data_IF_448539649666
#
_entry.id   IF_448539649666
#
_cell.length_a   1.000
_cell.length_b   1.000
_cell.length_c   1.000
_cell.angle_alpha   90.00
_cell.angle_beta   90.00
_cell.angle_gamma   90.00
#
_symmetry.space_group_name_H-M   'P 1'
#
loop_
_entity.id
_entity.type
_entity.pdbx_description
1 polymer ?
#
# COMPACT_ATOMS: atom_id res chain seq x y z
N UNK A 1 12.95 -21.24 8.77
CA UNK A 1 13.33 -22.00 7.96
C UNK A 1 14.86 -22.05 7.46
N UNK A 2 15.86 -20.77 7.49
CA UNK A 2 16.99 -20.56 7.33
C UNK A 2 17.91 -21.58 8.81
N UNK A 3 17.59 -21.03 9.83
CA UNK A 3 17.97 -22.23 10.57
C UNK A 3 17.42 -23.04 10.84
N UNK A 4 16.58 -23.93 10.36
CA UNK A 4 16.12 -25.10 10.66
C UNK A 4 17.03 -25.91 10.27
N UNK A 5 16.85 -27.36 10.68
CA UNK A 5 17.82 -28.47 10.69
C UNK A 5 17.55 -29.12 9.32
N UNK A 6 16.28 -28.73 9.65
CA UNK A 6 15.34 -29.49 8.05
C UNK A 6 15.65 -28.27 6.72
N UNK A 7 15.94 -29.70 5.40
CA UNK A 7 16.29 -29.10 4.20
C UNK A 7 14.68 -29.01 3.49
N UNK A 8 14.66 -27.82 3.41
CA UNK A 8 13.07 -27.52 2.86
C UNK A 8 13.51 -27.77 0.98
N UNK A 9 12.77 -28.38 0.65
CA UNK A 9 12.92 -28.66 -1.06
C UNK A 9 11.68 -28.01 -1.25
N UNK A 10 9.92 -27.75 -0.77
CA UNK A 10 9.13 -26.88 -1.99
C UNK A 10 8.50 -25.70 -1.28
N UNK A 11 7.76 -25.15 -1.27
CA UNK A 11 6.71 -24.23 -0.10
C UNK A 11 5.06 -24.66 -0.90
N UNK A 12 4.30 -24.32 -0.21
CA UNK A 12 2.89 -23.86 -0.63
C UNK A 12 2.04 -23.25 0.37
N UNK A 13 1.08 -22.27 -0.65
CA UNK A 13 0.45 -20.91 -0.11
C UNK A 13 -0.97 -21.49 0.06
N UNK A 14 -1.71 -21.25 1.22
CA UNK A 14 -3.22 -21.60 0.98
C UNK A 14 -3.59 -20.13 1.61
N UNK A 15 -4.47 -19.38 0.41
CA UNK A 15 -5.55 -18.35 0.69
C UNK A 15 -6.83 -18.61 1.07
N UNK A 16 -7.53 -18.28 2.56
CA UNK A 16 -8.80 -18.51 3.50
C UNK A 16 -9.49 -16.94 3.34
N UNK A 17 -10.73 -17.58 3.35
CA UNK A 17 -11.74 -16.22 3.35
C UNK A 17 -11.66 -15.63 2.36
N UNK A 18 -11.66 -14.09 2.88
CA UNK A 18 -11.88 -13.49 1.85
C UNK A 18 -10.93 -12.95 0.87
N UNK A 19 -9.67 -13.05 1.56
CA UNK A 19 -8.58 -13.19 0.33
C UNK A 19 -8.42 -14.19 -0.45
N UNK A 20 -9.09 -15.68 0.01
CA UNK A 20 -9.82 -16.12 -1.71
C UNK A 20 -10.34 -15.95 -2.29
N UNK A 21 -11.71 -15.56 -1.89
CA UNK A 21 -12.63 -15.00 -2.70
C UNK A 21 -12.73 -14.26 -3.78
N UNK A 22 -11.38 -12.91 -3.00
CA UNK A 22 -11.26 -11.99 -4.02
C UNK A 22 -10.20 -12.07 -4.65
N UNK A 23 -9.16 -13.07 -4.46
CA UNK A 23 -8.12 -12.54 -4.25
C UNK A 23 -6.78 -12.73 -6.37
N UNK A 24 -8.03 -13.04 -6.77
CA UNK A 24 -8.01 -13.32 -8.00
C UNK A 24 -7.87 -12.00 -8.78
N UNK A 25 -9.08 -10.84 -8.56
CA UNK A 25 -9.38 -9.96 -8.40
C UNK A 25 -8.66 -8.78 -8.25
N UNK A 26 -7.69 -9.48 -6.72
CA UNK A 26 -6.63 -8.17 -6.25
C UNK A 26 -6.12 -8.73 -6.48
N UNK A 27 -5.17 -9.53 -7.33
CA UNK A 27 -3.81 -9.89 -7.58
C UNK A 27 -3.17 -10.48 -6.49
N UNK A 28 -3.62 -11.05 -5.70
CA UNK A 28 -3.33 -11.75 -4.22
C UNK A 28 -2.67 -13.01 -4.71
N UNK A 29 -2.59 -13.36 -5.86
CA UNK A 29 -1.95 -15.01 -6.41
C UNK A 29 -0.42 -14.16 -6.59
N UNK A 30 -0.59 -13.59 -7.59
CA UNK A 30 1.01 -12.83 -7.74
C UNK A 30 1.76 -11.74 -6.81
N UNK A 31 0.92 -11.79 -5.82
CA UNK A 31 1.35 -10.73 -4.63
C UNK A 31 2.43 -11.83 -3.77
N UNK A 32 1.73 -12.90 -3.58
CA UNK A 32 2.00 -14.33 -2.56
C UNK A 32 3.02 -14.88 -3.40
N UNK A 33 2.75 -14.80 -5.10
CA UNK A 33 3.97 -15.51 -5.52
C UNK A 33 5.36 -14.38 -5.62
N UNK A 34 5.55 -13.46 -5.75
CA UNK A 34 6.07 -12.11 -6.08
C UNK A 34 6.99 -12.35 -4.59
N UNK A 35 6.09 -12.20 -3.46
CA UNK A 35 6.45 -11.97 -2.36
C UNK A 35 7.21 -13.35 -1.38
N UNK A 36 7.22 -14.55 -2.21
CA UNK A 36 7.85 -15.70 -1.98
C UNK A 36 9.25 -15.61 -2.50
N UNK A 37 8.86 -15.12 -3.90
CA UNK A 37 10.50 -15.00 -4.31
C UNK A 37 11.16 -13.66 -3.74
N UNK A 38 10.92 -13.23 -3.01
CA UNK A 38 11.62 -11.74 -2.53
C UNK A 38 11.54 -10.65 -2.56
N UNK A 39 10.26 -10.43 -3.69
CA UNK A 39 10.05 -8.77 -4.25
C UNK A 39 9.68 -8.41 -3.23
N UNK A 40 9.96 -7.23 -2.58
CA UNK A 40 8.71 -6.27 -1.57
C UNK A 40 8.20 -5.24 -2.23
N UNK A 41 7.32 -4.78 -1.87
CA UNK A 41 5.93 -3.57 -1.98
C UNK A 41 7.10 -2.42 -2.91
N UNK A 42 7.58 -1.88 -1.50
CA UNK A 42 9.01 -1.35 -2.00
C UNK A 42 9.70 -1.22 -3.52
N UNK A 43 10.66 -1.97 -3.57
CA UNK A 43 10.92 -2.22 -4.98
C UNK A 43 10.52 -3.43 -5.97
N UNK A 44 9.33 -3.20 -5.57
CA UNK A 44 8.46 -3.59 -6.98
C UNK A 44 9.02 -3.16 -8.54
N UNK A 45 9.24 -3.81 -9.03
CA UNK A 45 9.22 -3.25 -10.79
C UNK A 45 8.41 -4.46 -11.67
N UNK A 46 7.67 -3.81 -12.43
CA UNK A 46 6.40 -4.15 -12.96
C UNK A 46 7.47 -5.34 -13.77
N UNK A 47 8.28 -5.12 -14.71
CA UNK A 47 8.72 -5.82 -16.12
C UNK A 47 9.78 -6.98 -15.10
N UNK A 48 10.21 -6.42 -14.21
CA UNK A 48 10.93 -7.91 -13.47
C UNK A 48 10.16 -8.68 -12.68
N UNK A 49 9.20 -8.27 -12.38
CA UNK A 49 7.97 -9.21 -11.59
C UNK A 49 6.97 -9.42 -12.68
N UNK A 50 6.72 -9.44 -13.77
CA UNK A 50 6.01 -10.14 -14.85
C UNK A 50 7.11 -11.56 -15.46
N UNK A 51 8.37 -10.81 -15.74
CA UNK A 51 9.72 -11.77 -16.22
C UNK A 51 9.69 -12.88 -14.95
N UNK A 52 9.67 -12.38 -13.86
CA UNK A 52 9.62 -13.81 -12.66
C UNK A 52 8.67 -14.64 -12.54
N UNK A 53 7.45 -13.65 -12.61
CA UNK A 53 6.12 -14.72 -12.09
C UNK A 53 6.24 -15.58 -13.63
N UNK A 54 6.33 -14.91 -14.83
CA UNK A 54 6.55 -16.47 -16.07
C UNK A 54 7.35 -17.33 -16.05
N UNK A 55 8.19 -17.25 -15.49
CA UNK A 55 10.01 -18.04 -15.27
C UNK A 55 9.02 -19.27 -14.27
N UNK A 56 8.63 -18.78 -13.01
CA UNK A 56 8.17 -19.43 -12.01
C UNK A 56 7.36 -20.34 -12.71
N UNK A 57 6.26 -19.93 -13.54
CA UNK A 57 5.09 -20.78 -14.22
C UNK A 57 5.68 -21.78 -14.87
N UNK A 58 7.13 -21.63 -15.78
CA UNK A 58 7.54 -22.63 -16.76
C UNK A 58 8.67 -23.76 -15.87
N UNK A 59 9.49 -23.02 -14.72
CA UNK A 59 10.41 -23.70 -14.36
C UNK A 59 9.88 -24.46 -13.26
N UNK A 60 8.54 -24.19 -12.34
CA UNK A 60 8.14 -24.66 -11.12
C UNK A 60 9.22 -24.67 -10.38
N UNK A 61 10.28 -23.49 -10.32
CA UNK A 61 11.06 -23.56 -9.36
C UNK A 61 11.10 -21.96 -8.63
N UNK A 62 10.91 -21.85 -7.53
CA UNK A 62 11.25 -20.35 -7.43
C UNK A 62 12.25 -20.34 -5.97
N UNK A 63 12.67 -19.45 -6.31
CA UNK A 63 13.91 -18.73 -6.01
C UNK A 63 13.66 -17.62 -4.89
N UNK A 64 14.14 -18.06 -3.38
CA UNK A 64 13.35 -17.47 -2.28
C UNK A 64 14.61 -17.13 -1.41
N UNK A 65 15.01 -15.80 -1.37
CA UNK A 65 16.45 -15.17 -0.86
C UNK A 65 16.82 -15.93 0.42
N UNK A 66 18.17 -16.68 0.26
CA UNK A 66 18.90 -17.29 1.79
C UNK A 66 18.19 -18.86 1.77
N UNK A 67 17.70 -19.02 1.07
CA UNK A 67 16.77 -20.46 1.39
C UNK A 67 17.37 -21.49 -0.21
N UNK A 68 17.68 -20.77 -1.40
CA UNK A 68 18.24 -21.56 -2.35
C UNK A 68 16.56 -21.45 -3.67
N UNK A 69 17.14 -22.35 -4.39
CA UNK A 69 15.58 -22.85 -5.54
C UNK A 69 15.22 -23.67 -4.53
N UNK A 70 13.60 -23.78 -4.76
CA UNK A 70 12.34 -24.57 -3.90
C UNK A 70 11.35 -24.79 -5.18
N UNK A 71 10.95 -25.69 -5.02
CA UNK A 71 9.67 -26.39 -5.83
C UNK A 71 8.61 -26.02 -5.49
N UNK A 72 7.98 -25.50 -6.64
CA UNK A 72 6.64 -24.43 -6.54
C UNK A 72 6.07 -24.58 -7.57
N UNK A 73 4.68 -25.38 -7.93
CA UNK A 73 4.18 -25.44 -8.69
C UNK A 73 2.67 -24.53 -8.74
N UNK A 74 2.92 -23.02 -9.33
CA UNK A 74 1.54 -22.25 -8.87
C UNK A 74 0.08 -22.95 -9.21
N UNK A 75 0.00 -23.38 -10.11
CA UNK A 75 -1.38 -24.24 -10.04
C UNK A 75 -1.63 -25.30 -9.36
N UNK A 76 -1.03 -25.92 -8.48
CA UNK A 76 -0.91 -26.69 -7.40
C UNK A 76 -0.65 -26.29 -5.52
N UNK A 77 0.16 -25.44 -5.65
CA UNK A 77 1.28 -25.23 -4.60
C UNK A 77 0.65 -23.50 -4.25
N UNK A 78 -0.15 -22.87 -5.00
CA UNK A 78 -1.22 -21.71 -4.70
C UNK A 78 -2.63 -21.80 -4.78
N UNK A 79 -3.06 -22.51 -3.56
CA UNK A 79 -4.75 -22.78 -2.77
C UNK A 79 -5.41 -21.93 -2.77
N UNK A 80 -6.21 -21.89 -3.20
CA UNK A 80 -7.41 -20.86 -2.93
C UNK A 80 -8.75 -21.23 -2.36
N UNK A 81 -8.61 -21.66 -1.18
CA UNK A 81 -9.46 -22.43 0.19
C UNK A 81 -10.64 -21.52 0.36
N UNK A 82 -12.17 -21.61 -0.59
CA UNK A 82 -13.29 -20.81 -0.52
C UNK A 82 -13.96 -21.61 1.02
N UNK A 83 -13.42 -22.06 1.43
CA UNK A 83 -14.30 -22.93 2.93
C UNK A 83 -14.31 -21.83 3.92
N UNK A 84 -14.24 -21.96 5.21
CA UNK A 84 -14.69 -21.42 6.38
C UNK A 84 -13.56 -20.60 6.58
N UNK A 85 -13.60 -19.36 6.89
CA UNK A 85 -12.44 -18.14 6.97
C UNK A 85 -11.78 -18.70 8.21
N UNK A 86 -10.50 -18.56 8.66
CA UNK A 86 -9.59 -18.98 9.45
C UNK A 86 -10.25 -18.21 10.81
N UNK A 87 -10.17 -18.92 12.18
CA UNK A 87 -10.68 -17.50 13.30
C UNK A 87 -10.40 -16.51 13.84
N UNK A 88 -9.11 -16.07 13.29
CA UNK A 88 -8.65 -14.80 13.26
C UNK A 88 -8.72 -13.77 13.29
N UNK A 89 -9.09 -13.68 11.80
CA UNK A 89 -9.46 -12.92 11.04
C UNK A 89 -9.88 -13.48 9.07
N UNK A 90 -10.90 -12.63 8.53
CA UNK A 90 -11.18 -12.81 7.32
C UNK A 90 -10.53 -13.13 6.45
N UNK A 91 -9.35 -12.39 6.37
CA UNK A 91 -8.00 -12.59 5.31
C UNK A 91 -7.07 -13.36 6.18
N UNK A 92 -7.10 -14.77 5.65
CA UNK A 92 -6.17 -15.36 6.59
C UNK A 92 -5.19 -16.06 5.28
N UNK A 93 -4.12 -16.16 5.43
CA UNK A 93 -3.29 -16.97 4.79
C UNK A 93 -2.24 -17.73 5.34
N UNK A 94 -2.03 -19.26 4.96
CA UNK A 94 -0.91 -20.34 5.47
C UNK A 94 0.10 -20.68 4.87
N UNK A 95 1.17 -20.31 5.14
CA UNK A 95 2.36 -20.37 4.71
C UNK A 95 2.91 -22.15 5.07
N UNK A 96 3.43 -22.92 3.66
CA UNK A 96 3.85 -24.19 4.44
C UNK A 96 5.06 -24.75 3.79
N UNK A 97 5.89 -24.98 4.11
CA UNK A 97 7.17 -25.34 4.11
C UNK A 97 7.18 -27.23 3.96
N UNK A 98 7.53 -27.39 2.94
CA UNK A 98 7.56 -29.34 2.82
C UNK A 98 8.75 -29.97 2.54
N UNK A 99 9.03 -31.27 2.90
CA UNK A 99 10.44 -32.00 2.14
C UNK A 99 10.52 -32.12 0.72
N UNK A 100 10.84 -33.41 0.08
CA UNK A 100 11.17 -33.79 -0.84
C UNK A 100 9.70 -34.64 -1.09
N UNK A 101 9.36 -35.43 -0.56
CA UNK A 101 8.49 -36.06 -0.08
C UNK A 101 6.85 -35.48 -0.61
N UNK A 102 7.25 -33.85 0.10
CA UNK A 102 5.59 -33.24 0.45
C UNK A 102 5.12 -33.16 1.67
N UNK A 103 5.38 -34.11 2.15
CA UNK A 103 5.57 -33.61 3.77
C UNK A 103 5.82 -32.37 4.42
N UNK A 104 4.92 -31.57 5.38
CA UNK A 104 4.75 -30.59 5.93
C UNK A 104 5.68 -30.55 7.27
N UNK A 105 7.13 -29.71 6.95
CA UNK A 105 8.26 -29.40 7.89
C UNK A 105 7.84 -28.30 8.39
N UNK A 106 7.25 -27.39 7.99
CA UNK A 106 6.85 -26.04 8.94
C UNK A 106 5.48 -25.24 8.05
N UNK A 107 4.88 -24.72 9.35
CA UNK A 107 3.00 -24.18 8.68
C UNK A 107 3.33 -22.92 9.67
N UNK A 108 3.41 -22.08 8.95
CA UNK A 108 2.70 -20.63 9.45
C UNK A 108 1.72 -19.63 9.90
N UNK A 109 1.07 -19.39 10.09
CA UNK A 109 -0.77 -18.67 9.25
C UNK A 109 -0.24 -17.25 9.67
N UNK A 110 -0.41 -16.12 8.71
CA UNK A 110 -0.67 -14.90 8.78
C UNK A 110 -2.20 -14.57 8.87
N UNK A 111 -2.70 -12.87 8.97
CA UNK A 111 -3.62 -12.31 9.12
C UNK A 111 -3.17 -11.30 8.48
N UNK A 112 -3.98 -10.15 7.26
CA UNK A 112 -3.69 -9.09 6.96
C UNK A 112 -5.01 -8.66 7.57
N UNK A 113 -4.78 -7.45 8.06
CA UNK A 113 -5.82 -7.17 9.02
C UNK A 113 -6.25 -5.23 8.46
N UNK A 114 -5.99 -5.30 7.67
CA UNK A 114 -6.21 -3.61 6.68
C UNK A 114 -4.60 -2.78 6.86
N UNK A 115 -4.39 -1.60 5.67
CA UNK A 115 -3.99 -1.18 5.78
C UNK A 115 -2.37 -1.33 5.59
N UNK A 116 -2.06 -2.67 4.95
CA UNK A 116 -0.70 -3.42 4.85
C UNK A 116 -0.51 -4.07 5.94
N UNK A 117 -0.59 -3.72 6.80
CA UNK A 117 -0.20 -4.41 8.23
C UNK A 117 -0.39 -6.06 8.36
N UNK A 118 -0.04 -6.64 8.52
CA UNK A 118 0.14 -8.41 8.70
C UNK A 118 0.33 -8.34 9.99
N UNK A 119 0.13 -9.82 10.81
CA UNK A 119 -0.09 -10.45 12.25
C UNK A 119 -0.12 -11.95 11.55
N UNK A 120 1.07 -12.16 12.68
CA UNK A 120 0.97 -14.07 13.18
C UNK A 120 -0.27 -14.62 14.04
N UNK A 121 -0.57 -15.59 13.64
CA UNK A 121 -1.40 -15.90 14.33
C UNK A 121 -0.72 -15.96 15.85
N UNK A 122 0.31 -16.24 16.60
CA UNK A 122 0.96 -16.29 17.54
C UNK A 122 0.49 -15.27 18.13
N UNK A 123 0.91 -13.70 17.21
CA UNK A 123 0.86 -11.97 17.41
C UNK A 123 -0.43 -11.61 17.87
N UNK A 124 -1.38 -12.10 17.19
CA UNK A 124 -2.84 -11.95 17.21
C UNK A 124 -3.27 -12.51 18.19
N UNK A 125 -3.22 -13.75 19.00
CA UNK A 125 -3.45 -14.35 20.15
C UNK A 125 -2.59 -13.63 21.42
N UNK A 126 -1.49 -13.26 21.36
CA UNK A 126 -0.60 -12.16 22.18
C UNK A 126 -1.58 -11.14 22.51
N UNK A 127 -2.31 -10.53 21.43
CA UNK A 127 -3.08 -9.10 21.85
C UNK A 127 -2.11 -8.13 21.13
N UNK A 128 -1.47 -8.91 20.49
CA UNK A 128 -0.51 -7.51 19.50
C UNK A 128 -1.09 -6.94 19.05
N UNK A 129 -1.93 -5.60 19.17
CA UNK A 129 -2.14 -4.47 17.95
C UNK A 129 -1.13 -4.02 17.16
N UNK A 130 -1.00 -4.50 15.71
CA UNK A 130 -0.30 -3.96 14.65
C UNK A 130 0.93 -2.94 14.70
N UNK A 131 2.27 -4.06 15.36
CA UNK A 131 3.71 -3.03 15.48
C UNK A 131 3.07 -2.89 16.77
N UNK A 132 4.24 -3.35 17.69
CA UNK A 132 4.00 -2.82 19.03
C UNK A 132 4.04 -1.51 19.30
N UNK A 133 3.17 -1.27 20.18
CA UNK A 133 3.23 0.72 20.60
C UNK A 133 4.55 0.34 21.90
N UNK A 134 5.64 0.41 21.41
CA UNK A 134 6.51 0.35 22.07
C UNK A 134 6.50 2.32 22.78
N UNK A 135 6.38 2.37 23.69
CA UNK A 135 5.95 3.19 24.27
C UNK A 135 7.60 4.47 24.32
N UNK A 136 7.45 4.39 22.88
CA UNK A 136 8.41 5.58 22.17
C UNK A 136 7.82 6.81 22.90
N UNK A 137 8.48 7.46 24.15
CA UNK A 137 8.09 8.68 24.43
C UNK A 137 7.47 9.55 23.29
N UNK A 138 6.77 9.94 22.55
CA UNK A 138 6.07 10.99 22.03
C UNK A 138 5.73 12.17 22.78
N UNK A 139 6.77 13.33 22.08
CA UNK A 139 6.34 14.46 22.65
C UNK A 139 5.37 15.12 23.05
N UNK A 140 4.31 14.67 21.54
CA UNK A 140 3.52 15.54 21.64
C UNK A 140 1.99 14.03 20.85
N UNK A 141 1.43 13.60 21.94
CA UNK A 141 0.40 12.50 21.53
C UNK A 141 -0.64 13.42 20.99
N UNK A 142 -1.13 13.03 19.88
CA UNK A 142 -2.38 13.42 18.92
C UNK A 142 -3.37 12.30 19.42
N UNK A 143 -4.11 12.36 20.35
CA UNK A 143 -5.41 11.85 20.97
C UNK A 143 -6.56 12.18 20.21
N UNK A 144 -6.89 13.54 20.01
CA UNK A 144 -7.86 14.02 19.69
C UNK A 144 -7.47 15.36 18.96
N UNK A 145 -8.60 16.03 17.47
CA UNK A 145 -8.18 17.11 17.09
C UNK A 145 -8.00 18.38 18.23
N UNK A 146 -8.86 18.32 19.22
CA UNK A 146 -8.77 19.27 20.41
C UNK A 146 -7.33 19.43 21.22
N UNK A 147 -7.05 18.18 21.22
CA UNK A 147 -5.63 18.28 21.97
C UNK A 147 -4.59 18.54 21.44
N UNK A 148 -4.66 18.47 19.96
CA UNK A 148 -3.37 18.78 18.95
C UNK A 148 -3.00 20.20 19.00
N UNK A 149 -4.89 20.62 18.79
CA UNK A 149 -4.82 22.20 19.00
C UNK A 149 -3.97 23.02 19.88
N UNK A 150 -4.41 22.24 21.38
CA UNK A 150 -3.57 22.66 22.62
C UNK A 150 -2.37 22.78 22.68
N UNK A 151 -1.83 21.59 22.23
CA UNK A 151 -0.63 21.68 22.16
C UNK A 151 0.41 22.58 21.22
N UNK A 152 0.00 22.42 19.91
CA UNK A 152 -0.47 23.81 18.71
C UNK A 152 0.53 25.03 19.23
N UNK A 153 -0.90 25.63 20.43
CA UNK A 153 -0.97 26.76 21.56
C UNK A 153 0.08 26.90 22.21
N UNK A 154 0.28 25.67 22.74
CA UNK A 154 1.14 25.35 24.63
C UNK A 154 2.78 25.77 23.85
N UNK A 155 2.55 25.02 22.66
CA UNK A 155 4.13 24.59 21.92
C UNK A 155 4.76 26.13 20.94
N UNK A 156 3.65 27.00 20.83
CA UNK A 156 3.79 27.68 19.82
C UNK A 156 4.76 26.52 17.79
N UNK A 157 4.59 25.63 17.90
CA UNK A 157 5.23 24.93 16.95
C UNK A 157 3.35 24.24 15.67
N UNK A 158 3.63 24.52 14.48
CA UNK A 158 2.68 24.21 13.52
C UNK A 158 2.53 22.51 13.82
N UNK A 159 0.81 22.09 13.34
CA UNK A 159 0.72 20.49 13.77
C UNK A 159 1.86 19.50 12.93
N UNK A 160 2.55 20.27 11.75
CA UNK A 160 3.59 19.72 10.78
C UNK A 160 4.70 19.82 11.60
N UNK A 161 5.40 20.74 12.86
CA UNK A 161 6.24 20.51 12.90
C UNK A 161 6.39 19.92 14.97
N UNK A 162 5.40 19.52 15.37
CA UNK A 162 4.73 18.73 16.53
C UNK A 162 4.90 17.38 15.62
N UNK A 163 4.61 16.84 14.72
CA UNK A 163 4.62 15.48 13.78
C UNK A 163 5.43 14.82 13.72
N UNK A 164 6.76 16.33 12.82
CA UNK A 164 7.92 15.87 12.92
C UNK A 164 8.70 15.60 14.03
N UNK A 165 8.54 16.35 15.05
CA UNK A 165 9.13 16.16 16.57
C UNK A 165 8.94 14.93 16.86
N UNK A 166 7.88 14.16 16.94
CA UNK A 166 7.56 13.10 17.29
C UNK A 166 8.21 11.67 16.01
N UNK A 167 7.89 11.77 14.66
CA UNK A 167 8.58 11.35 13.69
C UNK A 167 10.26 11.11 14.18
N UNK A 168 11.00 12.15 14.59
CA UNK A 168 12.51 12.19 15.46
C UNK A 168 12.57 11.44 16.12
N UNK A 169 11.92 11.28 17.25
CA UNK A 169 11.93 9.88 18.38
C UNK A 169 12.42 8.44 17.68
N UNK A 170 12.08 8.30 16.64
CA UNK A 170 12.08 6.79 16.31
C UNK A 170 12.94 6.85 14.71
N UNK A 171 12.99 8.16 14.04
CA UNK A 171 14.03 7.85 13.02
C UNK A 171 15.38 9.62 12.64
N UNK A 172 16.51 9.47 12.14
CA UNK A 172 17.11 10.09 12.27
C UNK A 172 16.81 11.26 11.09
N UNK A 173 17.12 12.51 11.24
CA UNK A 173 16.40 13.74 10.66
C UNK A 173 16.28 13.35 8.40
N UNK A 174 17.65 13.23 8.29
CA UNK A 174 17.67 12.71 7.24
C UNK A 174 17.23 12.08 6.44
N UNK A 175 16.81 10.55 7.05
CA UNK A 175 16.48 9.72 7.41
C UNK A 175 14.62 9.58 6.65
N UNK A 176 14.03 10.92 7.76
CA UNK A 176 13.23 11.29 7.35
C UNK A 176 12.39 12.05 6.77
N UNK A 177 13.45 12.98 6.34
CA UNK A 177 13.20 14.06 5.27
C UNK A 177 13.42 12.86 3.50
N UNK A 178 14.62 12.33 3.36
CA UNK A 178 14.61 11.48 2.27
C UNK A 178 12.99 10.56 1.79
N UNK A 179 12.51 9.98 3.39
CA UNK A 179 11.38 9.43 3.44
C UNK A 179 10.30 9.90 2.74
N UNK A 180 10.05 10.83 3.58
CA UNK A 180 8.62 12.16 3.10
C UNK A 180 9.01 12.61 1.30
N UNK A 181 10.29 12.79 0.81
CA UNK A 181 10.84 12.48 -0.50
C UNK A 181 10.23 11.50 -1.61
N UNK A 182 10.49 10.48 -0.88
CA UNK A 182 10.69 9.01 -1.97
C UNK A 182 9.28 8.78 -1.74
N UNK A 183 8.13 9.00 -0.89
CA UNK A 183 6.59 9.47 -0.55
C UNK A 183 6.30 9.86 -1.63
N UNK A 184 6.43 11.16 -1.60
CA UNK A 184 6.28 12.21 -3.03
C UNK A 184 6.39 11.91 -4.39
N UNK A 185 7.66 11.49 -4.44
CA UNK A 185 8.11 11.12 -6.07
C UNK A 185 7.20 10.34 -6.49
N UNK A 186 7.43 9.18 -5.16
CA UNK A 186 6.14 7.72 -6.12
C UNK A 186 4.83 8.09 -6.23
N UNK A 187 4.04 9.04 -5.74
CA UNK A 187 2.92 9.40 -5.69
C UNK A 187 2.93 10.56 -7.08
N UNK A 188 3.79 11.13 -6.96
CA UNK A 188 3.93 11.99 -8.34
C UNK A 188 4.03 11.22 -9.80
N UNK A 189 5.04 9.89 -8.98
CA UNK A 189 5.24 9.22 -10.83
C UNK A 189 4.25 8.29 -11.04
N UNK A 190 3.26 7.77 -10.03
CA UNK A 190 2.12 7.55 -10.22
C UNK A 190 0.93 8.09 -10.52
N UNK A 191 0.44 9.29 -10.46
CA UNK A 191 0.12 10.20 -11.38
C UNK A 191 -0.02 10.11 -13.20
N UNK A 192 1.64 10.35 -13.29
CA UNK A 192 1.99 10.87 -14.08
C UNK A 192 2.17 9.51 -15.37
N UNK A 193 2.33 8.28 -14.90
CA UNK A 193 1.96 7.07 -15.53
C UNK A 193 0.69 6.95 -15.74
N UNK A 194 -0.40 7.08 -14.55
CA UNK A 194 -1.64 7.35 -14.90
C UNK A 194 -2.68 8.01 -15.85
N UNK A 195 -1.98 9.23 -16.18
CA UNK A 195 -2.36 10.15 -17.43
C UNK A 195 -1.60 9.89 -18.52
N UNK A 196 -0.39 9.48 -18.47
CA UNK A 196 -0.10 8.59 -19.78
C UNK A 196 -0.35 7.68 -20.58
N UNK A 197 -0.86 6.46 -19.26
CA UNK A 197 -1.23 4.87 -19.36
C UNK A 197 -2.62 4.89 -20.56
N UNK A 198 -2.43 4.37 -21.77
CA UNK A 198 -4.06 3.82 -22.22
C UNK A 198 -4.30 2.59 -22.30
N UNK A 199 -5.50 2.72 -22.35
CA UNK A 199 -6.48 1.10 -23.09
C UNK A 199 -7.11 0.75 -21.65
N UNK A 200 -7.26 -0.35 -21.66
CA UNK A 200 -8.35 -0.76 -20.45
C UNK A 200 -8.19 -1.41 -19.49
N UNK A 201 -8.61 -1.54 -18.14
CA UNK A 201 -8.39 -1.99 -16.67
C UNK A 201 -8.90 -3.42 -16.93
N UNK A 202 -7.63 -4.46 -16.77
CA UNK A 202 -8.28 -5.78 -15.90
C UNK A 202 -9.25 -5.53 -14.90
N UNK A 203 -9.50 -7.20 -14.95
CA UNK A 203 -10.63 -7.51 -13.92
C UNK A 203 -12.01 -7.74 -14.72
N UNK A 204 -11.89 -8.14 -15.92
CA UNK A 204 -13.30 -8.32 -16.48
C UNK A 204 -14.22 -7.08 -16.98
N UNK A 205 -14.46 -6.30 -16.10
CA UNK A 205 -15.56 -5.07 -16.28
C UNK A 205 -15.25 -4.09 -17.39
N UNK A 206 -14.64 -4.58 -18.12
CA UNK A 206 -14.26 -3.88 -19.82
C UNK A 206 -14.03 -2.54 -19.58
N UNK A 207 -13.49 -1.70 -18.47
CA UNK A 207 -13.52 -0.18 -18.09
C UNK A 207 -12.43 0.63 -18.69
N UNK A 208 -12.54 1.12 -19.82
CA UNK A 208 -11.25 1.98 -20.40
C UNK A 208 -10.87 2.97 -19.57
N UNK A 209 -9.87 3.19 -19.83
CA UNK A 209 -8.86 4.28 -18.63
C UNK A 209 -9.10 6.05 -19.40
N UNK A 210 -9.48 6.51 -18.68
CA UNK A 210 -10.12 7.99 -18.95
C UNK A 210 -9.31 8.91 -18.32
N UNK A 211 -8.54 8.95 -17.55
CA UNK A 211 -7.58 9.55 -17.46
C UNK A 211 -6.49 10.66 -18.53
N UNK A 212 -6.31 9.93 -19.45
CA UNK A 212 -5.41 10.34 -20.55
C UNK A 212 -6.16 11.45 -21.50
N UNK A 213 -7.74 10.65 -21.89
CA UNK A 213 -8.30 11.93 -22.77
C UNK A 213 -8.74 13.46 -22.01
N UNK A 214 -8.97 13.20 -20.58
CA UNK A 214 -9.71 14.20 -19.82
C UNK A 214 -8.57 14.89 -19.63
N UNK A 215 -7.07 14.46 -19.57
CA UNK A 215 -6.21 15.61 -19.10
C UNK A 215 -5.64 16.30 -20.50
N UNK A 216 -5.66 15.48 -21.64
CA UNK A 216 -5.25 15.82 -22.88
C UNK A 216 -6.32 16.76 -23.10
N UNK A 217 -7.52 16.94 -23.06
CA UNK A 217 -8.88 17.92 -23.25
C UNK A 217 -8.27 19.24 -21.80
N UNK A 218 -7.89 19.16 -20.81
CA UNK A 218 -7.57 19.95 -19.75
C UNK A 218 -6.15 20.59 -20.36
N UNK A 219 -5.35 20.48 -21.04
CA UNK A 219 -4.27 20.90 -21.90
C UNK A 219 -4.64 21.32 -22.56
N UNK A 220 -5.64 21.03 -23.67
CA UNK A 220 -6.05 22.11 -24.82
C UNK A 220 -7.32 22.92 -24.21
N UNK A 221 -7.20 23.24 -23.12
CA UNK A 221 -7.86 24.35 -22.41
C UNK A 221 -6.97 25.58 -21.89
N UNK A 222 -5.93 25.10 -21.81
CA UNK A 222 -4.73 25.78 -21.06
C UNK A 222 -4.85 27.09 -22.22
N UNK A 223 -4.87 28.81 -21.23
CA UNK A 223 -4.72 29.77 -21.85
C UNK A 223 -5.48 30.14 -23.17
N UNK A 224 -6.74 29.66 -22.54
CA UNK A 224 -8.27 29.95 -23.50
C UNK A 224 -8.77 31.35 -22.26
N UNK A 225 -9.22 32.49 -22.51
CA UNK A 225 -9.59 33.66 -21.76
C UNK A 225 -10.99 33.18 -21.28
N UNK A 226 -11.32 31.98 -21.16
CA UNK A 226 -12.93 31.75 -20.21
C UNK A 226 -12.30 30.62 -19.56
N UNK A 227 -11.61 30.47 -17.98
CA UNK A 227 -11.72 29.58 -17.20
C UNK A 227 -13.00 29.26 -17.16
N UNK A 228 -13.81 27.62 -17.20
CA UNK A 228 -14.56 27.26 -16.56
C UNK A 228 -14.68 27.22 -15.74
N UNK A 229 -15.75 27.28 -14.31
CA UNK A 229 -15.48 27.33 -12.64
C UNK A 229 -15.57 26.12 -12.37
N UNK A 230 -15.28 25.29 -13.25
CA UNK A 230 -15.42 23.49 -12.95
C UNK A 230 -13.98 23.13 -13.19
N UNK A 231 -12.77 24.17 -13.58
CA UNK A 231 -11.45 23.81 -13.64
C UNK A 231 -10.73 22.99 -13.15
N UNK A 232 -10.94 23.58 -11.66
CA UNK A 232 -10.06 23.17 -10.31
C UNK A 232 -10.64 21.60 -10.08
N UNK A 233 -11.80 21.39 -10.05
CA UNK A 233 -12.43 19.92 -9.91
C UNK A 233 -12.38 19.16 -11.18
N UNK A 234 -12.12 19.47 -12.01
CA UNK A 234 -11.50 19.00 -12.94
C UNK A 234 -9.87 18.51 -12.83
N UNK A 235 -9.67 18.86 -12.45
CA UNK A 235 -7.63 19.20 -12.49
C UNK A 235 -7.36 17.89 -11.25
N UNK A 236 -7.87 18.03 -10.30
CA UNK A 236 -8.19 17.21 -9.25
C UNK A 236 -8.89 15.80 -9.25
N UNK A 237 -9.54 15.77 -9.90
CA UNK A 237 -10.47 14.45 -10.40
C UNK A 237 -9.72 13.65 -10.99
N UNK A 238 -9.17 14.08 -12.28
CA UNK A 238 -8.43 13.75 -13.07
C UNK A 238 -6.80 13.17 -12.54
N UNK A 239 -6.06 13.89 -11.98
CA UNK A 239 -5.17 13.40 -10.92
C UNK A 239 -5.33 12.17 -9.95
N UNK A 240 -7.01 12.32 -9.13
CA UNK A 240 -7.18 10.87 -8.59
C UNK A 240 -7.53 9.78 -9.34
N UNK A 241 -8.45 9.74 -10.76
CA UNK A 241 -8.40 9.29 -11.40
C UNK A 241 -7.74 8.39 -11.98
N UNK A 242 -6.10 8.99 -12.59
CA UNK A 242 -4.95 8.77 -12.98
C UNK A 242 -4.41 7.54 -11.71
N UNK A 243 -4.18 7.92 -10.65
CA UNK A 243 -3.70 7.38 -9.37
C UNK A 243 -4.39 5.72 -9.45
N UNK A 244 -6.04 6.02 -9.09
CA UNK A 244 -6.76 4.94 -8.73
C UNK A 244 -6.73 4.13 -10.30
N UNK A 245 -6.73 4.47 -11.28
CA UNK A 245 -6.58 3.40 -12.64
C UNK A 245 -5.22 3.14 -12.77
N UNK A 246 -4.07 3.42 -12.28
CA UNK A 246 -3.10 2.78 -11.91
C UNK A 246 -2.85 1.61 -11.23
N UNK A 247 -3.53 2.25 -9.89
CA UNK A 247 -4.41 0.85 -8.53
C UNK A 247 -5.00 -0.09 -9.36
N UNK A 248 -5.46 0.19 -10.15
CA UNK A 248 -6.43 -0.90 -10.66
C UNK A 248 -5.96 -1.80 -11.73
N UNK A 249 -4.82 -1.01 -12.22
CA UNK A 249 -4.34 -1.96 -13.39
C UNK A 249 -3.06 -2.61 -12.37
N UNK A 250 -2.82 -2.73 -11.21
CA UNK A 250 -1.55 -3.62 -10.59
C UNK A 250 -0.33 -2.35 -10.62
N UNK A 251 -0.30 -1.11 -10.73
CA UNK A 251 0.72 -0.58 -11.03
C UNK A 251 0.92 -0.17 -9.34
N UNK A 252 2.78 0.28 -8.98
CA UNK A 252 3.07 0.98 -8.11
C UNK A 252 1.70 2.15 -7.55
N UNK A 253 1.38 2.05 -6.35
CA UNK A 253 1.01 2.87 -5.53
C UNK A 253 1.44 3.39 -4.17
N UNK A 254 0.99 4.69 -3.57
CA UNK A 254 0.92 4.60 -2.14
C UNK A 254 -0.16 4.63 -1.75
N UNK A 255 -0.22 3.79 -0.23
CA UNK A 255 -1.14 4.01 0.45
C UNK A 255 -1.50 4.91 0.94
N UNK A 256 -2.96 5.78 0.78
CA UNK A 256 -3.38 6.91 1.52
C UNK A 256 -4.62 6.98 2.10
N UNK A 257 -5.66 6.18 3.26
CA UNK A 257 -4.46 5.56 3.82
C UNK A 257 -4.54 3.85 3.44
N UNK A 258 -4.97 3.68 2.38
CA UNK A 258 -5.14 2.39 1.54
C UNK A 258 -4.72 2.70 -0.08
N UNK A 259 -4.72 1.65 -1.11
CA UNK A 259 -4.70 1.55 -1.91
C UNK A 259 -5.89 2.15 -2.46
N UNK A 260 -7.29 1.89 -1.97
CA UNK A 260 -8.46 2.17 -2.75
C UNK A 260 -8.77 3.45 -2.70
N UNK A 261 -8.47 4.16 -1.44
CA UNK A 261 -8.20 5.85 -1.16
C UNK A 261 -6.94 6.34 -1.46
N UNK A 262 -6.13 5.76 -2.29
CA UNK A 262 -4.64 6.08 -2.69
C UNK A 262 -4.64 7.38 -3.75
N UNK A 263 -5.84 8.05 -4.48
CA UNK A 263 -5.48 8.75 -5.37
C UNK A 263 -6.04 10.15 -4.78
N UNK A 264 -7.04 10.28 -3.48
CA UNK A 264 -6.91 11.81 -3.12
C UNK A 264 -5.79 12.39 -2.57
N UNK A 265 -4.84 12.15 -1.49
CA UNK A 265 -3.79 12.94 -1.15
C UNK A 265 -2.93 13.49 -2.52
N UNK A 266 -2.09 12.53 -3.21
CA UNK A 266 -1.63 12.95 -4.21
C UNK A 266 -1.98 13.81 -5.24
N UNK A 267 -3.19 13.85 -5.18
CA UNK A 267 -4.62 14.63 -5.96
C UNK A 267 -4.51 16.01 -5.77
N UNK A 268 -4.81 15.92 -4.39
CA UNK A 268 -5.02 17.13 -3.90
C UNK A 268 -2.84 17.99 -3.43
N UNK A 269 -2.10 17.66 -3.52
CA UNK A 269 -1.05 17.78 -3.29
C UNK A 269 -0.31 18.18 -5.05
N UNK A 270 -0.89 17.44 -6.04
CA UNK A 270 -0.62 17.92 -7.55
C UNK A 270 -0.93 19.27 -7.56
N UNK A 271 -2.58 19.19 -6.84
CA UNK A 271 -2.75 20.28 -7.76
C UNK A 271 -2.34 21.34 -7.02
N UNK A 272 -2.34 21.42 -5.67
CA UNK A 272 -1.73 22.69 -5.12
C UNK A 272 -0.53 23.22 -5.51
N UNK A 273 0.43 22.02 -5.60
CA UNK A 273 1.82 22.14 -5.99
C UNK A 273 1.91 22.58 -7.81
N UNK A 274 0.98 22.40 -8.61
CA UNK A 274 1.04 22.37 -9.77
C UNK A 274 0.09 24.10 -10.35
N UNK A 275 -1.17 24.44 -9.55
CA UNK A 275 -1.85 24.98 -9.94
C UNK A 275 -1.97 26.43 -9.19
N UNK A 276 -1.48 26.38 -8.02
CA UNK A 276 -1.91 27.24 -6.55
C UNK A 276 -0.40 28.50 -6.67
N UNK A 277 -0.57 29.69 -7.11
CA UNK A 277 0.69 30.33 -6.44
C UNK A 277 1.19 30.92 -5.33
N UNK A 278 2.21 30.39 -5.29
CA UNK A 278 3.25 30.47 -3.97
C UNK A 278 3.33 29.05 -3.50
N UNK A 279 3.15 27.83 -4.07
CA UNK A 279 2.98 26.43 -3.72
C UNK A 279 4.61 26.02 -4.24
N UNK A 280 5.42 25.67 -2.98
CA UNK A 280 6.75 24.96 -3.24
C UNK A 280 6.87 23.59 -2.72
N UNK A 281 7.76 22.78 -3.43
CA UNK A 281 8.18 21.37 -3.73
C UNK A 281 8.94 21.26 -2.18
N UNK A 282 9.57 22.55 -1.76
CA UNK A 282 10.50 22.04 -0.57
C UNK A 282 9.35 22.13 0.89
N UNK A 283 7.90 22.71 0.70
CA UNK A 283 6.59 22.02 1.81
C UNK A 283 6.14 21.01 1.55
N UNK A 284 6.35 20.44 0.62
CA UNK A 284 5.82 18.76 0.72
C UNK A 284 6.19 17.88 1.67
N UNK A 285 6.97 17.81 2.16
CA UNK A 285 7.50 16.72 3.42
C UNK A 285 6.19 17.72 4.87
N UNK A 286 5.76 19.30 4.67
CA UNK A 286 4.88 19.64 6.05
C UNK A 286 3.74 19.46 5.56
N UNK A 287 3.01 19.16 4.12
CA UNK A 287 2.07 18.59 3.79
C UNK A 287 1.38 17.22 4.41
N UNK A 288 2.56 16.40 3.95
CA UNK A 288 2.46 15.01 4.00
C UNK A 288 2.57 14.63 5.48
N UNK A 289 3.29 15.60 6.65
CA UNK A 289 3.44 15.33 7.81
C UNK A 289 2.49 15.66 8.59
N UNK A 290 1.27 16.85 8.36
CA UNK A 290 0.02 17.48 8.67
C UNK A 290 -0.81 16.13 8.33
N UNK A 291 -1.29 15.60 6.92
CA UNK A 291 -1.89 14.79 6.75
C UNK A 291 -1.29 13.64 7.51
N UNK A 292 -0.78 13.04 7.98
CA UNK A 292 -0.04 11.93 8.96
C UNK A 292 -0.80 12.26 10.09
N UNK A 293 -0.80 13.86 10.91
CA UNK A 293 -0.81 14.04 11.88
C UNK A 293 -2.66 13.98 12.15
N UNK A 294 -3.48 14.35 11.16
CA UNK A 294 -5.05 14.43 11.33
C UNK A 294 -5.10 12.69 10.28
N UNK A 295 -4.65 11.79 9.82
CA UNK A 295 -5.07 10.51 9.94
C UNK A 295 -4.54 9.77 10.89
N UNK A 296 -3.65 10.00 11.51
CA UNK A 296 -2.98 9.48 12.88
C UNK A 296 -4.14 9.48 13.97
N UNK A 297 -4.90 10.52 14.53
CA UNK A 297 -6.17 10.86 14.86
C UNK A 297 -6.99 9.58 14.22
N UNK A 298 -7.46 9.77 13.49
CA UNK A 298 -8.74 9.06 12.75
C UNK A 298 -8.64 7.18 13.18
N UNK A 299 -7.00 7.11 12.72
CA UNK A 299 -6.92 5.57 13.15
C UNK A 299 -6.33 5.47 14.74
N UNK A 300 -6.62 6.38 14.92
CA UNK A 300 -6.39 5.72 16.91
C UNK A 300 -8.11 5.86 17.23
N UNK A 301 -8.57 6.36 17.23
CA UNK A 301 -9.80 6.77 17.37
C UNK A 301 -10.83 5.77 16.36
N UNK A 302 -10.80 5.29 15.61
CA UNK A 302 -11.60 4.08 14.66
C UNK A 302 -10.31 3.32 13.51
N UNK A 303 -11.17 2.14 13.42
CA UNK A 303 -10.20 0.85 12.14
C UNK A 303 -9.46 1.78 10.75
N UNK A 304 -8.89 1.50 10.17
CA UNK A 304 -8.82 2.23 8.80
C UNK A 304 -8.85 0.38 7.88
N UNK A 305 -9.36 -0.38 8.49
CA UNK A 305 -9.81 -1.40 7.87
C UNK A 305 -10.75 -1.31 7.29
N UNK A 306 -11.15 -1.07 5.92
CA UNK A 306 -12.28 -1.19 4.72
C UNK A 306 -12.95 -2.31 4.82
N UNK A 307 -12.49 -3.17 5.54
CA UNK A 307 -13.21 -4.53 5.92
C UNK A 307 -14.13 -4.40 7.06
N UNK A 308 -13.75 -3.38 8.20
CA UNK A 308 -14.24 -3.16 9.55
C UNK A 308 -15.40 -2.18 9.34
N UNK A 309 -14.50 -1.03 8.87
CA UNK A 309 -15.36 0.46 8.73
C UNK A 309 -16.06 0.83 7.46
N UNK A 310 -15.62 -0.19 6.43
CA UNK A 310 -16.25 0.58 4.76
C UNK A 310 -15.72 1.68 4.15
N UNK A 311 -15.83 2.27 3.13
CA UNK A 311 -15.29 3.06 2.71
C UNK A 311 -15.29 4.34 3.46
N UNK A 312 -15.80 4.93 4.43
CA UNK A 312 -15.51 6.12 5.63
C UNK A 312 -14.34 6.09 6.01
N UNK A 313 -13.57 4.61 6.44
CA UNK A 313 -12.54 5.11 6.99
C UNK A 313 -10.65 4.68 6.05
#
# INVERSE_FOLDING_TARGET
>A
LRASPFRVHGLRAVLHGSLAFTGVGHASDRATILGLAGVTPEGYDRDRAEATLARIRETKILDAPGLGPLAFDPGRDLVFDYGPPLPGHANGMVLVATDAQGDAIAQETYYSIGGGFVLSANELAAGVKGAAASAIACPYPFESAAGMLEMARASGLSIAAMKRANELTARAPAALDDGLAGIWTAMSDCIDRGLAARGRLPGGLNLPRRAPDIHAALMAEQGRNLAAPHLINDWISVYAIAVNEENAAGGQVVTAPTNGAAGVVPAVMRYWLDHVPGARRARAGEFLLTAAAIGGIVKHNASISGAECGCQA
#
